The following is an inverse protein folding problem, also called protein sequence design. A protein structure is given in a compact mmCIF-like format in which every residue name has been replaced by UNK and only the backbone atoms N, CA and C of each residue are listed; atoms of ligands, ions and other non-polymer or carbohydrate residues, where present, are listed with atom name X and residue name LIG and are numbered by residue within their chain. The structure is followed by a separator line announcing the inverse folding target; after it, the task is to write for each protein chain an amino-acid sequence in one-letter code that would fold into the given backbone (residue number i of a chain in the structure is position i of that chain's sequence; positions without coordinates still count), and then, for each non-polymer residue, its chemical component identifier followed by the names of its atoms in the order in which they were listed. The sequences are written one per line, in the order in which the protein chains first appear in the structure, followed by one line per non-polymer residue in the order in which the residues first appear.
data_IF_608189436193
#
_entry.id   IF_608189436193
#
_cell.length_a   1.000
_cell.length_b   1.000
_cell.length_c   1.000
_cell.angle_alpha   90.00
_cell.angle_beta   90.00
_cell.angle_gamma   90.00
#
_symmetry.space_group_name_H-M   'P 1'
#
loop_
_entity.id
_entity.type
_entity.pdbx_description
1 polymer ?
#
# COMPACT_ATOMS: atom_id res chain seq x y z
N UNK A 1 19.42 -10.45 -5.77
CA UNK A 1 18.31 -10.81 -6.10
C UNK A 1 18.13 -10.83 -8.12
N UNK A 2 17.57 -10.67 -8.62
CA UNK A 2 17.47 -10.42 -10.06
C UNK A 2 16.97 -9.08 -10.18
N UNK A 3 18.19 -7.67 -10.47
CA UNK A 3 17.36 -6.27 -10.45
C UNK A 3 17.04 -5.82 -11.73
N UNK A 4 16.08 -4.89 -11.86
CA UNK A 4 15.37 -4.79 -12.69
C UNK A 4 15.47 -3.40 -13.02
N UNK A 5 15.58 -3.04 -13.70
CA UNK A 5 15.95 -1.34 -14.02
C UNK A 5 14.52 -0.20 -14.23
N UNK A 6 13.85 0.28 -13.28
CA UNK A 6 12.65 1.40 -13.54
C UNK A 6 13.53 2.74 -13.19
N UNK A 7 13.20 3.08 -14.46
CA UNK A 7 13.69 4.37 -14.92
C UNK A 7 12.54 5.76 -13.77
N UNK A 8 12.66 6.42 -12.93
CA UNK A 8 12.23 7.53 -12.52
C UNK A 8 13.04 8.79 -12.86
N UNK A 9 11.75 9.36 -13.00
CA UNK A 9 11.96 11.19 -12.77
C UNK A 9 11.22 11.68 -11.45
N UNK A 10 11.80 12.39 -10.84
CA UNK A 10 11.86 13.37 -9.41
C UNK A 10 11.15 14.71 -10.35
N UNK A 11 9.47 14.78 -9.88
CA UNK A 11 8.70 15.84 -10.20
C UNK A 11 8.40 16.78 -9.06
N UNK A 12 9.00 16.93 -8.22
CA UNK A 12 9.00 17.65 -6.46
C UNK A 12 10.47 17.84 -6.10
N UNK A 13 10.56 19.48 -5.54
CA UNK A 13 11.24 19.87 -5.08
C UNK A 13 11.81 18.91 -3.93
N UNK A 14 13.11 17.63 -3.58
CA UNK A 14 13.31 17.68 -2.42
C UNK A 14 12.26 16.27 -1.88
N UNK A 15 11.83 15.78 -2.92
CA UNK A 15 11.25 14.34 -3.21
C UNK A 15 12.75 13.20 -3.08
N UNK A 16 11.88 12.32 -2.16
CA UNK A 16 13.82 11.20 -1.69
C UNK A 16 13.29 10.21 -3.00
N UNK A 17 14.40 9.71 -3.03
CA UNK A 17 13.93 8.68 -4.07
C UNK A 17 14.33 6.89 -2.50
N UNK A 18 13.23 5.75 -3.12
CA UNK A 18 12.99 4.94 -1.99
C UNK A 18 13.67 4.17 -2.49
N UNK A 19 14.13 3.42 -1.08
CA UNK A 19 15.60 2.73 -0.27
C UNK A 19 15.05 1.14 -0.21
N UNK A 20 15.61 0.30 -0.35
CA UNK A 20 15.63 -0.84 0.39
C UNK A 20 16.34 -0.68 1.73
N UNK A 21 15.76 -1.56 2.69
CA UNK A 21 16.51 -1.05 4.17
C UNK A 21 17.81 -1.89 4.89
N UNK A 22 17.00 -3.10 4.07
CA UNK A 22 18.02 -4.17 4.63
C UNK A 22 17.79 -5.30 3.29
N UNK A 23 19.15 -6.15 2.88
CA UNK A 23 19.78 -6.89 1.61
C UNK A 23 18.05 -7.96 1.08
N UNK A 24 17.62 -8.29 1.84
CA UNK A 24 16.35 -9.57 1.23
C UNK A 24 15.02 -8.56 1.86
N UNK A 25 15.03 -6.76 1.79
CA UNK A 25 13.89 -6.33 1.84
C UNK A 25 13.09 -6.66 0.38
N UNK A 26 11.68 -6.63 0.82
CA UNK A 26 10.48 -6.79 -0.80
C UNK A 26 10.49 -5.83 -0.84
N UNK A 27 10.39 -4.44 -0.76
CA UNK A 27 9.99 -3.10 -1.28
C UNK A 27 10.82 -1.92 -0.50
N UNK A 28 10.87 -0.79 -1.58
CA UNK A 28 11.62 0.12 -0.92
C UNK A 28 10.25 1.34 -0.21
N UNK A 29 11.03 1.67 1.17
CA UNK A 29 10.10 2.56 1.35
C UNK A 29 9.99 3.80 1.30
N UNK A 30 8.41 4.50 0.32
CA UNK A 30 8.50 5.79 -0.40
C UNK A 30 7.85 6.68 0.83
N UNK A 31 8.42 7.63 0.23
CA UNK A 31 8.26 9.21 1.67
C UNK A 31 7.35 10.11 0.54
N UNK A 32 6.01 11.07 1.68
CA UNK A 32 6.04 11.98 1.72
C UNK A 32 6.49 12.98 0.88
N UNK A 33 6.01 13.70 -0.06
CA UNK A 33 6.78 15.05 -0.98
C UNK A 33 6.24 15.97 -0.16
N UNK A 34 5.14 15.99 0.56
CA UNK A 34 4.76 17.52 0.99
C UNK A 34 3.62 17.07 2.24
N UNK A 35 3.74 17.85 3.27
CA UNK A 35 2.42 17.73 4.60
C UNK A 35 1.25 17.90 4.00
N UNK A 36 0.94 16.69 4.38
CA UNK A 36 -0.89 16.11 4.29
C UNK A 36 -1.95 15.85 5.10
N UNK A 37 -2.33 16.58 5.77
CA UNK A 37 -3.13 16.13 7.37
C UNK A 37 -4.85 15.63 6.71
N UNK A 38 -5.10 14.43 7.71
CA UNK A 38 -5.21 13.29 6.90
C UNK A 38 -6.68 13.38 8.50
N UNK A 39 -8.34 13.96 7.98
CA UNK A 39 -9.12 14.09 9.01
C UNK A 39 -9.52 12.56 9.38
N UNK A 40 -10.34 12.86 11.01
CA UNK A 40 -10.59 11.28 10.83
C UNK A 40 -12.19 10.86 9.89
N UNK A 41 -12.01 9.63 9.19
CA UNK A 41 -13.03 9.01 7.74
C UNK A 41 -12.44 9.88 6.57
N UNK A 42 -11.37 10.71 6.79
CA UNK A 42 -11.03 11.26 5.04
C UNK A 42 -10.11 10.52 4.63
N UNK A 43 -10.32 10.50 3.32
CA UNK A 43 -9.64 9.83 2.34
C UNK A 43 -8.72 10.74 1.56
N UNK A 44 -7.12 10.61 1.71
CA UNK A 44 -6.69 11.68 0.71
C UNK A 44 -5.22 10.89 -0.16
N UNK A 45 -5.30 11.39 -1.29
CA UNK A 45 -3.24 11.37 -1.90
C UNK A 45 -2.77 11.97 -1.16
N UNK A 46 -2.00 11.25 -0.93
CA UNK A 46 -0.51 11.34 -0.17
C UNK A 46 0.72 11.48 -1.47
N UNK A 47 1.07 12.72 -2.23
CA UNK A 47 2.34 12.71 -3.01
C UNK A 47 3.49 12.46 -2.49
N UNK A 48 4.23 11.50 -3.82
CA UNK A 48 5.31 10.99 -3.34
C UNK A 48 7.10 11.70 -4.22
N UNK A 49 6.20 12.73 -5.05
CA UNK A 49 7.33 13.52 -6.24
C UNK A 49 7.67 12.65 -7.03
N UNK A 50 7.72 11.58 -7.29
CA UNK A 50 7.87 10.54 -8.41
C UNK A 50 7.01 10.48 -9.09
N UNK A 51 7.40 9.72 -10.65
CA UNK A 51 6.91 9.62 -11.70
C UNK A 51 7.92 8.40 -12.40
N UNK A 52 7.34 7.19 -12.54
CA UNK A 52 7.79 5.79 -12.72
C UNK A 52 7.77 5.66 -14.01
N UNK A 53 8.44 5.08 -15.10
CA UNK A 53 8.71 4.03 -16.11
C UNK A 53 9.31 2.59 -16.21
N UNK A 54 7.91 1.90 -16.08
CA UNK A 54 8.11 0.70 -15.67
C UNK A 54 7.54 -0.14 -16.62
N UNK A 55 8.74 -1.60 -16.97
CA UNK A 55 9.10 -2.04 -18.20
C UNK A 55 7.63 -2.46 -18.06
N UNK A 56 7.32 -3.43 -19.97
CA UNK A 56 6.18 -3.91 -19.97
C UNK A 56 6.22 -5.30 -19.31
N UNK A 57 5.42 -5.94 -18.52
CA UNK A 57 5.16 -7.16 -17.73
C UNK A 57 5.56 -7.26 -16.25
N UNK A 58 5.46 -5.74 -16.03
CA UNK A 58 5.99 -5.69 -14.34
C UNK A 58 4.84 -4.33 -14.02
N UNK A 59 4.63 -4.67 -12.86
CA UNK A 59 3.90 -3.80 -12.12
C UNK A 59 4.63 -3.40 -10.63
N UNK A 60 3.98 -1.92 -10.37
CA UNK A 60 4.31 -1.85 -8.89
C UNK A 60 3.38 -1.84 -7.72
N UNK A 61 3.47 -2.63 -6.69
CA UNK A 61 2.52 -2.58 -5.64
C UNK A 61 3.12 -1.32 -4.50
N UNK A 62 1.56 -0.78 -4.48
CA UNK A 62 1.79 0.14 -3.46
C UNK A 62 1.31 -0.55 -1.99
N UNK A 63 2.30 -0.83 -0.84
CA UNK A 63 1.66 -1.73 0.19
C UNK A 63 1.95 -0.99 1.20
N UNK A 64 1.12 -1.21 2.44
CA UNK A 64 0.85 -0.14 3.75
C UNK A 64 2.54 -1.07 4.73
N UNK A 65 3.11 0.18 5.45
CA UNK A 65 3.96 -0.94 6.14
C UNK A 65 3.57 -1.29 7.54
N UNK A 66 3.80 -2.14 7.99
CA UNK A 66 3.34 -2.77 9.19
C UNK A 66 3.48 -1.36 10.05
N UNK A 67 4.60 -1.03 10.66
CA UNK A 67 4.87 -0.63 11.82
C UNK A 67 3.29 0.74 11.79
N UNK A 68 3.59 1.84 10.62
CA UNK A 68 2.30 2.67 10.13
C UNK A 68 0.54 2.04 10.74
N UNK A 69 0.46 0.68 10.34
CA UNK A 69 -0.77 0.47 10.46
C UNK A 69 -1.50 -0.33 11.67
N UNK A 70 -0.18 -0.84 12.11
CA UNK A 70 -0.11 -1.46 14.02
C UNK A 70 -0.24 -0.04 14.11
N UNK A 71 0.40 1.27 14.11
CA UNK A 71 0.49 2.37 15.20
C UNK A 71 -0.21 3.30 15.19
N UNK A 72 -1.17 3.19 14.07
CA UNK A 72 -2.20 4.54 13.96
C UNK A 72 -3.91 3.67 13.64
N UNK A 73 -4.45 4.41 12.92
CA UNK A 73 -5.42 4.19 12.13
C UNK A 73 -5.51 4.65 10.69
N UNK A 74 -3.88 4.79 9.96
CA UNK A 74 -3.86 5.29 8.92
C UNK A 74 -3.91 3.94 7.84
N UNK A 75 -4.90 3.48 6.97
CA UNK A 75 -4.86 2.31 5.80
C UNK A 75 -4.34 2.95 4.57
N UNK A 76 -3.68 2.19 3.88
CA UNK A 76 -3.76 2.42 2.16
C UNK A 76 -4.57 1.88 1.74
N UNK A 77 -6.09 2.64 1.21
CA UNK A 77 -7.44 2.25 1.02
C UNK A 77 -7.56 1.31 -0.22
N UNK A 78 -6.10 0.96 -0.91
CA UNK A 78 -6.55 0.61 -2.47
C UNK A 78 -5.66 -0.87 -2.50
N UNK A 79 -4.68 -1.19 -1.60
CA UNK A 79 -4.12 -1.83 -0.79
C UNK A 79 -4.26 -3.65 -1.64
N UNK A 80 -2.91 -3.92 -2.03
CA UNK A 80 -1.86 -3.58 -2.81
C UNK A 80 -2.32 -2.60 -3.81
N UNK A 81 -2.25 -0.98 -3.91
CA UNK A 81 -2.59 -0.59 -4.90
C UNK A 81 -1.33 -0.93 -6.03
N UNK A 82 -2.07 -0.57 -7.29
CA UNK A 82 -1.46 -1.04 -8.52
C UNK A 82 -0.71 -0.06 -9.03
N UNK A 83 -0.04 -0.12 -9.72
CA UNK A 83 0.92 1.38 -10.41
C UNK A 83 1.25 0.48 -12.12
N UNK A 84 0.32 0.72 -13.03
CA UNK A 84 0.63 -0.30 -14.42
C UNK A 84 2.00 0.37 -15.22
N UNK A 85 2.52 -0.82 -16.00
CA UNK A 85 3.81 -0.29 -16.67
C UNK A 85 3.61 0.94 -17.27
N UNK A 86 2.57 1.18 -18.02
CA UNK A 86 1.78 2.47 -18.68
C UNK A 86 1.69 4.05 -18.19
N UNK A 87 1.20 3.70 -16.83
CA UNK A 87 1.12 5.22 -15.98
C UNK A 87 2.53 5.98 -16.01
N UNK A 88 2.42 7.68 -15.89
CA UNK A 88 3.42 7.98 -15.94
C UNK A 88 3.27 9.80 -15.17
N UNK A 89 2.09 9.44 -14.54
CA UNK A 89 2.06 10.58 -13.91
C UNK A 89 2.35 10.80 -12.50
N UNK A 90 2.77 11.65 -11.64
CA UNK A 90 3.14 11.49 -10.21
C UNK A 90 2.51 10.24 -9.70
N UNK A 91 3.18 9.08 -9.01
CA UNK A 91 2.15 8.78 -7.65
C UNK A 91 2.13 8.92 -6.90
N UNK A 92 0.56 8.54 -6.08
CA UNK A 92 0.40 8.96 -5.15
C UNK A 92 -0.12 8.01 -4.22
N UNK A 93 0.06 7.97 -2.77
CA UNK A 93 -0.50 7.15 -2.04
C UNK A 93 -1.98 7.44 -1.25
N UNK A 94 -3.11 6.69 -1.81
CA UNK A 94 -4.22 7.15 -1.43
C UNK A 94 -4.53 6.25 0.21
N UNK A 95 -4.35 7.01 1.17
CA UNK A 95 -4.53 6.87 2.33
C UNK A 95 -5.67 7.83 3.36
N UNK A 96 -6.54 6.84 3.56
CA UNK A 96 -7.61 7.04 4.84
C UNK A 96 -7.03 6.67 5.97
N UNK A 97 -8.33 7.84 6.82
CA UNK A 97 -7.80 7.56 8.69
C UNK A 97 -9.21 7.04 9.05
N UNK A 98 -8.97 5.91 9.28
CA UNK A 98 -10.30 5.05 9.95
C UNK A 98 -10.26 5.59 11.48
N UNK A 99 -9.81 6.69 11.68
CA UNK A 99 -10.40 7.35 13.26
C UNK A 99 -11.63 7.09 13.44
N UNK A 100 -12.20 6.84 14.42
CA UNK A 100 -13.66 7.32 15.27
C UNK A 100 -13.32 9.02 15.35
N UNK A 101 -14.80 9.51 14.78
CA UNK A 101 -14.87 10.82 15.06
C UNK A 101 -14.18 11.35 16.42
N UNK A 102 -14.04 12.49 16.64
CA UNK A 102 -12.73 13.15 17.77
C UNK A 102 -13.38 14.24 18.43
N UNK A 103 -14.73 14.89 18.07
CA UNK A 103 -15.50 15.83 18.31
C UNK A 103 -14.73 17.29 18.06
N UNK A 104 -14.65 18.35 18.79
CA UNK A 104 -13.64 19.27 18.63
C UNK A 104 -12.23 19.41 18.88
N UNK A 105 -11.96 17.97 19.14
CA UNK A 105 -10.11 17.75 19.08
C UNK A 105 -9.13 18.69 18.21
N UNK A 106 -8.43 19.75 18.35
CA UNK A 106 -7.33 20.53 17.42
C UNK A 106 -5.84 19.62 17.40
N UNK A 107 -5.85 18.62 18.12
CA UNK A 107 -4.49 17.88 18.33
C UNK A 107 -4.18 17.13 16.76
N UNK A 108 -2.87 16.89 16.41
CA UNK A 108 -2.25 16.50 15.23
C UNK A 108 -1.55 15.34 15.97
N UNK A 109 -1.97 14.09 15.62
CA UNK A 109 -0.77 13.57 15.76
C UNK A 109 -0.20 12.60 14.31
N UNK A 110 1.22 12.16 14.50
CA UNK A 110 2.13 12.00 13.20
C UNK A 110 2.05 10.40 13.29
N UNK A 111 2.97 10.00 11.83
CA UNK A 111 3.16 8.84 11.52
C UNK A 111 3.67 7.62 12.76
N UNK A 112 4.67 8.49 13.63
CA UNK A 112 5.67 7.57 14.63
C UNK A 112 4.84 8.34 15.82
N UNK A 113 3.50 8.69 16.00
CA UNK A 113 2.66 8.57 17.45
C UNK A 113 2.53 7.25 17.59
N UNK A 114 2.89 7.11 19.41
CA UNK A 114 2.66 5.28 19.12
C UNK A 114 1.10 5.20 20.19
N UNK A 115 0.75 4.53 20.08
CA UNK A 115 -0.69 3.91 20.91
C UNK A 115 -2.03 3.76 19.74
N UNK A 116 -1.61 3.85 18.62
CA UNK A 116 -2.91 3.96 17.51
C UNK A 116 -4.27 5.29 18.04
N UNK A 117 -3.96 6.24 18.52
CA UNK A 117 -4.22 7.29 18.94
C UNK A 117 -5.60 7.66 18.03
N UNK A 118 -6.59 8.11 18.20
CA UNK A 118 -8.18 8.45 17.21
C UNK A 118 -7.63 9.56 17.00
N UNK A 119 -7.76 10.58 15.82
CA UNK A 119 -7.76 12.01 15.34
C UNK A 119 -7.50 12.24 14.46
N UNK A 120 -7.30 13.51 14.33
CA UNK A 120 -6.79 14.35 12.99
C UNK A 120 -4.59 13.84 12.53
N UNK A 121 -4.70 13.30 12.04
CA UNK A 121 -2.83 12.95 11.32
C UNK A 121 -2.31 14.10 10.30
N UNK A 122 -0.65 14.33 10.77
CA UNK A 122 -0.35 14.85 10.27
C UNK A 122 0.66 13.79 9.13
N UNK A 123 0.97 13.88 8.37
CA UNK A 123 1.58 13.17 7.33
C UNK A 123 2.89 14.20 6.93
N UNK A 124 4.12 14.52 7.35
CA UNK A 124 4.98 15.28 7.47
C UNK A 124 6.09 14.86 6.26
N UNK A 125 6.34 15.86 4.87
CA UNK A 125 7.46 16.06 4.22
C UNK A 125 8.60 14.91 4.41
N UNK A 126 8.73 13.99 4.02
CA UNK A 126 9.88 12.87 4.14
C UNK A 126 9.38 11.89 5.38
N UNK A 127 8.47 11.95 5.45
CA UNK A 127 7.68 10.53 6.66
C UNK A 127 7.61 9.42 5.49
N UNK A 128 8.30 8.35 5.99
CA UNK A 128 7.77 6.65 5.19
C UNK A 128 6.46 6.28 5.30
N UNK A 129 6.24 6.46 4.17
CA UNK A 129 4.53 6.38 4.55
C UNK A 129 3.76 4.76 3.78
N UNK A 130 4.79 4.42 2.61
CA UNK A 130 4.09 3.15 1.96
C UNK A 130 5.35 2.49 1.74
N UNK A 131 5.62 1.05 1.23
CA UNK A 131 6.51 0.53 0.24
C UNK A 131 6.13 0.11 -0.96
N UNK A 132 6.84 0.38 -1.90
CA UNK A 132 6.77 0.01 -2.95
C UNK A 132 7.71 -1.37 -3.50
N UNK A 133 6.85 -2.31 -4.30
CA UNK A 133 7.25 -3.73 -4.44
C UNK A 133 7.15 -3.69 -5.75
N UNK A 134 8.33 -4.02 -6.54
CA UNK A 134 8.12 -4.49 -8.40
C UNK A 134 7.80 -5.81 -8.43
N UNK A 135 6.99 -6.42 -8.93
CA UNK A 135 6.32 -7.70 -9.15
C UNK A 135 6.22 -7.59 -10.36
N UNK A 136 6.69 -9.44 -11.48
CA UNK A 136 6.17 -9.75 -12.09
C UNK A 136 4.68 -10.17 -12.51
N UNK A 137 4.03 -9.92 -14.04
CA UNK A 137 2.46 -9.64 -14.08
C UNK A 137 2.35 -10.24 -15.79
N UNK A 138 2.28 -11.92 -15.66
CA UNK A 138 1.79 -12.49 -16.70
C UNK A 138 0.46 -12.00 -17.23
N UNK A 139 0.34 -11.51 -18.77
CA UNK A 139 -1.17 -11.56 -19.12
C UNK A 139 -2.08 -12.64 -19.47
N UNK A 140 -2.98 -12.36 -18.68
CA UNK A 140 -4.11 -13.45 -18.84
C UNK A 140 -4.54 -13.58 -20.19
N UNK A 141 -5.25 -14.60 -20.91
CA UNK A 141 -5.86 -14.93 -22.61
C UNK A 141 -7.31 -15.74 -21.86
N UNK A 142 -8.14 -15.16 -21.98
CA UNK A 142 -9.69 -15.69 -21.65
C UNK A 142 -9.92 -17.03 -22.56
N UNK A 143 -9.98 -17.86 -21.96
CA UNK A 143 -10.71 -18.99 -23.38
C UNK A 143 -12.38 -19.68 -22.85
N UNK A 144 -13.10 -19.37 -23.33
CA UNK A 144 -14.05 -19.75 -22.93
C UNK A 144 -14.90 -20.94 -23.38
N UNK A 145 -15.58 -21.34 -22.13
CA UNK A 145 -15.72 -23.04 -22.18
C UNK A 145 -17.06 -22.63 -21.47
N UNK A 146 -17.91 -24.30 -21.70
CA UNK A 146 -18.99 -24.64 -20.96
C UNK A 146 -19.18 -24.54 -19.81
N UNK A 147 -18.20 -25.18 -19.10
CA UNK A 147 -17.60 -26.02 -17.76
C UNK A 147 -16.46 -26.13 -17.40
N UNK A 148 -15.77 -25.13 -16.50
CA UNK A 148 -14.39 -25.02 -15.43
C UNK A 148 -14.26 -26.42 -15.01
N UNK A 149 -15.31 -27.40 -14.61
CA UNK A 149 -15.40 -28.48 -13.16
C UNK A 149 -14.33 -29.48 -13.87
N UNK A 150 -14.30 -29.90 -15.33
CA UNK A 150 -13.32 -30.88 -15.95
C UNK A 150 -12.22 -30.17 -16.12
N UNK A 151 -11.78 -29.34 -16.00
CA UNK A 151 -10.46 -28.87 -16.04
C UNK A 151 -9.37 -28.70 -14.88
N UNK A 152 -8.46 -29.46 -15.14
CA UNK A 152 -7.31 -29.67 -14.12
C UNK A 152 -7.86 -30.35 -13.02
N UNK A 153 -7.15 -29.38 -11.69
CA UNK A 153 -7.56 -30.39 -10.05
C UNK A 153 -8.55 -29.01 -9.50
N UNK A 154 -9.83 -29.64 -9.32
CA UNK A 154 -10.99 -28.76 -8.50
C UNK A 154 -10.79 -28.97 -6.99
N UNK A 155 -10.44 -27.34 -6.55
CA UNK A 155 -9.87 -27.44 -4.91
C UNK A 155 -11.74 -28.13 -4.25
N UNK A 156 -12.41 -27.51 -4.64
CA UNK A 156 -13.72 -27.28 -4.01
C UNK A 156 -14.21 -26.23 -3.85
N UNK A 157 -14.34 -26.02 -2.47
CA UNK A 157 -15.19 -24.97 -1.66
C UNK A 157 -13.93 -23.73 -1.34
N UNK A 158 -14.55 -22.59 -0.56
CA UNK A 158 -13.66 -21.49 -0.45
C UNK A 158 -14.60 -20.67 0.65
N UNK A 159 -13.99 -19.88 0.92
CA UNK A 159 -14.26 -18.77 2.45
C UNK A 159 -14.07 -19.38 3.77
N UNK A 160 -12.88 -19.45 4.11
CA UNK A 160 -12.69 -20.39 5.38
C UNK A 160 -12.91 -21.66 5.32
N UNK A 161 -13.47 -22.34 4.33
CA UNK A 161 -13.93 -23.74 4.76
C UNK A 161 -12.87 -24.84 4.80
N UNK A 162 -11.68 -24.37 5.62
CA UNK A 162 -10.50 -25.14 5.97
C UNK A 162 -10.55 -24.78 7.58
N UNK A 163 -10.91 -23.69 8.26
CA UNK A 163 -10.76 -22.77 9.29
C UNK A 163 -11.69 -22.14 9.89
N UNK A 164 -12.43 -22.59 10.42
CA UNK A 164 -12.94 -22.01 11.85
C UNK A 164 -13.26 -22.76 12.83
N UNK A 165 -12.08 -23.77 13.34
CA UNK A 165 -12.66 -24.72 14.75
C UNK A 165 -13.18 -23.70 15.59
N UNK A 166 -14.37 -24.53 16.09
CA UNK A 166 -15.13 -23.86 17.15
C UNK A 166 -13.94 -24.93 18.57
N UNK A 167 -13.32 -23.92 18.66
CA UNK A 167 -12.46 -24.15 20.15
C UNK A 167 -12.59 -23.29 20.89
N UNK A 168 -13.57 -23.59 22.04
CA UNK A 168 -13.30 -22.72 22.95
C UNK A 168 -12.30 -22.30 23.68
N UNK A 169 -12.18 -21.05 23.58
CA UNK A 169 -11.01 -20.24 24.53
C UNK A 169 -11.04 -19.99 25.85
N UNK A 170 -10.42 -21.09 26.32
CA UNK A 170 -9.87 -20.96 27.82
C UNK A 170 -8.08 -21.05 27.13
N UNK A 171 -7.19 -19.69 27.21
CA UNK A 171 -7.01 -19.20 28.48
C UNK A 171 -7.04 -17.73 28.19
#
# INVERSE_FOLDING_TARGET
MKEIEVAVEICREGAKLPEYQNEWDSGMDVCAAEDVIIRPNETVIVPTGLKLAIPPGYEIQVRPRSGITLRTPLRISNSPGTIDAGYRDEVGIIITNTSAETGDSTEYYTVDSLGNKQGIYLIRKGDRIAQLVLQEVPRMRLKVVDSVAGIGTNRGGGFGSTGVNEREAKI
#
